data_IF_691183619205
#
_entry.id   IF_691183619205
#
_cell.length_a   1.000
_cell.length_b   1.000
_cell.length_c   1.000
_cell.angle_alpha   90.00
_cell.angle_beta   90.00
_cell.angle_gamma   90.00
#
_symmetry.space_group_name_H-M   'P 1'
#
loop_
_entity.id
_entity.type
_entity.pdbx_description
1 polymer ?
#
# COMPACT_ATOMS: atom_id res chain seq x y z
N UNK A 1 8.56 17.20 34.78
CA UNK A 1 8.14 15.75 35.14
C UNK A 1 7.69 15.16 34.02
N UNK A 2 7.66 14.98 32.68
CA UNK A 2 8.06 14.00 32.56
C UNK A 2 6.65 12.66 32.92
N UNK A 3 5.64 12.61 31.99
CA UNK A 3 4.74 11.29 31.64
C UNK A 3 4.45 11.01 30.26
N UNK A 4 5.88 10.68 30.01
CA UNK A 4 6.17 9.97 28.85
C UNK A 4 5.82 8.60 28.86
N UNK A 5 4.60 8.37 27.61
CA UNK A 5 4.57 7.04 27.44
C UNK A 5 5.85 5.93 28.10
N UNK A 6 5.09 5.11 28.72
CA UNK A 6 5.89 3.97 29.37
C UNK A 6 6.45 3.65 28.39
N UNK A 7 8.21 3.32 28.61
CA UNK A 7 8.84 2.88 27.03
C UNK A 7 8.55 1.31 27.24
N UNK A 8 8.53 1.02 28.57
CA UNK A 8 8.31 -0.72 28.72
C UNK A 8 7.43 -1.32 27.76
N UNK A 9 6.69 -0.68 26.97
CA UNK A 9 5.33 -1.48 26.41
C UNK A 9 5.42 -0.76 24.70
N UNK A 10 6.52 -0.40 24.38
CA UNK A 10 6.36 -0.31 23.03
C UNK A 10 7.20 -1.08 21.88
N UNK A 11 6.95 -1.85 20.71
CA UNK A 11 7.89 -2.28 20.22
C UNK A 11 8.14 -1.76 18.84
N UNK A 12 8.90 -1.95 17.97
CA UNK A 12 9.56 -1.34 16.94
C UNK A 12 8.40 -1.99 16.10
N UNK A 13 7.77 -1.03 14.73
CA UNK A 13 6.75 -1.02 13.87
C UNK A 13 5.41 -0.79 14.93
N UNK A 14 5.07 -0.33 16.04
CA UNK A 14 3.78 0.28 16.90
C UNK A 14 3.65 1.05 16.19
N UNK A 15 1.85 1.32 16.06
CA UNK A 15 1.77 2.97 15.42
C UNK A 15 1.16 3.78 16.71
N UNK A 16 1.98 5.17 17.13
CA UNK A 16 1.84 5.82 18.18
C UNK A 16 0.68 6.98 17.37
N UNK A 17 -0.23 7.63 18.18
CA UNK A 17 -0.86 9.24 18.43
C UNK A 17 0.02 10.21 18.74
N UNK A 18 0.19 10.98 18.45
CA UNK A 18 0.72 11.81 18.95
C UNK A 18 -0.50 13.36 18.82
N UNK A 19 -0.71 13.75 19.67
CA UNK A 19 -1.22 15.07 20.02
C UNK A 19 -1.35 16.40 20.05
N UNK A 20 -1.69 17.02 19.51
CA UNK A 20 -1.16 18.49 18.87
C UNK A 20 -2.05 19.43 19.94
N UNK A 21 -1.59 19.52 21.33
CA UNK A 21 -2.61 20.18 22.83
C UNK A 21 -3.18 21.32 21.99
N UNK A 22 -3.08 22.27 20.73
CA UNK A 22 -3.59 23.49 21.59
C UNK A 22 -4.63 23.79 20.07
N UNK A 23 -4.28 22.26 18.75
CA UNK A 23 -5.20 22.65 17.73
C UNK A 23 -6.46 21.04 17.82
N UNK A 24 -6.49 19.96 19.02
CA UNK A 24 -6.99 18.68 18.23
C UNK A 24 -6.81 17.90 17.53
N UNK A 25 -5.28 17.75 16.91
CA UNK A 25 -5.16 17.40 16.15
C UNK A 25 -4.10 16.05 16.15
N UNK A 26 -4.69 15.31 15.79
CA UNK A 26 -3.58 14.13 15.79
C UNK A 26 -2.89 13.52 14.47
N UNK A 27 -1.73 13.16 14.54
CA UNK A 27 -0.34 12.29 13.99
C UNK A 27 0.04 11.29 14.50
N UNK A 28 -0.64 10.04 14.04
CA UNK A 28 0.26 9.29 13.20
C UNK A 28 1.75 8.93 12.75
N UNK A 29 2.21 8.39 14.27
CA UNK A 29 4.11 8.03 13.86
C UNK A 29 4.14 6.51 14.01
N UNK A 30 5.14 5.78 13.71
CA UNK A 30 5.96 4.20 13.82
C UNK A 30 6.70 4.72 14.78
N UNK A 31 6.98 3.59 15.71
CA UNK A 31 7.69 3.31 16.51
C UNK A 31 9.39 2.69 15.38
N UNK A 32 9.95 3.43 15.23
CA UNK A 32 11.49 3.16 14.44
C UNK A 32 12.44 2.42 14.85
N UNK A 33 12.54 2.92 16.51
CA UNK A 33 13.93 2.06 17.04
C UNK A 33 13.55 2.80 18.63
N UNK A 34 14.85 2.90 18.95
CA UNK A 34 14.74 3.09 20.75
C UNK A 34 16.06 3.44 20.35
N UNK A 35 16.59 5.01 21.51
CA UNK A 35 18.08 5.70 21.45
C UNK A 35 17.83 6.14 23.12
N UNK A 36 18.96 6.11 24.08
CA UNK A 36 19.10 6.15 25.06
C UNK A 36 17.25 6.69 25.95
N UNK A 37 16.93 5.44 26.50
CA UNK A 37 15.46 5.49 26.81
C UNK A 37 14.57 6.15 26.31
N UNK A 38 14.56 6.51 25.34
CA UNK A 38 13.78 7.80 24.12
C UNK A 38 13.25 6.23 23.04
N UNK A 39 11.88 6.90 22.60
CA UNK A 39 11.29 5.90 21.88
C UNK A 39 11.74 6.94 20.14
N UNK A 40 12.15 6.37 19.07
CA UNK A 40 11.97 7.12 18.03
C UNK A 40 10.74 7.01 17.08
N UNK A 41 10.32 8.34 16.76
CA UNK A 41 8.71 8.16 16.06
C UNK A 41 8.83 8.46 14.85
N UNK A 42 8.76 7.84 13.62
CA UNK A 42 8.25 8.35 12.25
C UNK A 42 7.36 8.91 11.72
N UNK A 43 7.09 10.13 11.56
CA UNK A 43 5.26 10.63 11.56
C UNK A 43 5.38 10.50 10.05
N UNK A 44 3.62 9.67 9.68
CA UNK A 44 2.66 9.99 8.53
C UNK A 44 2.59 10.92 8.13
N UNK A 45 2.54 12.17 8.68
CA UNK A 45 1.76 13.75 8.27
C UNK A 45 3.17 14.41 9.03
N UNK A 46 3.21 15.78 8.00
CA UNK A 46 3.54 16.81 8.54
C UNK A 46 3.86 17.60 10.06
N UNK A 47 4.67 17.14 10.94
CA UNK A 47 4.66 17.83 11.93
C UNK A 47 4.89 19.00 12.38
N UNK A 48 3.97 20.14 11.74
CA UNK A 48 3.75 21.07 11.80
C UNK A 48 2.99 21.50 13.50
N UNK A 49 3.64 22.19 14.34
CA UNK A 49 2.93 22.29 15.58
C UNK A 49 3.10 21.10 16.78
N UNK A 50 3.75 20.24 16.42
CA UNK A 50 4.40 19.40 17.41
C UNK A 50 5.81 20.09 18.11
N UNK A 51 5.64 20.05 19.18
CA UNK A 51 6.68 20.77 20.21
C UNK A 51 6.84 19.64 21.50
N UNK A 52 8.22 19.59 21.96
CA UNK A 52 8.38 18.71 22.86
C UNK A 52 7.51 18.87 24.37
N UNK A 53 6.86 17.99 24.60
CA UNK A 53 5.74 17.89 25.30
C UNK A 53 4.29 17.49 25.17
N UNK A 54 4.02 17.35 23.51
CA UNK A 54 3.05 16.50 23.47
C UNK A 54 2.76 15.45 23.75
N UNK A 55 1.37 15.23 24.17
CA UNK A 55 1.31 13.83 24.59
C UNK A 55 1.52 12.31 23.27
N UNK A 56 1.75 11.58 23.59
CA UNK A 56 2.16 10.49 22.63
C UNK A 56 1.19 9.28 23.47
N UNK A 57 0.15 8.67 22.66
CA UNK A 57 0.01 7.64 22.97
C UNK A 57 0.25 6.28 22.11
N UNK A 58 0.77 4.96 22.83
CA UNK A 58 1.29 3.61 21.71
C UNK A 58 -0.43 3.39 21.70
N UNK A 59 -0.87 2.92 20.80
CA UNK A 59 -1.68 1.88 20.26
C UNK A 59 -1.86 0.45 20.47
N UNK A 60 -0.19 0.11 20.55
CA UNK A 60 0.24 -1.51 20.91
C UNK A 60 -0.28 -2.16 19.82
N UNK A 61 -0.34 -1.58 18.86
CA UNK A 61 -1.01 -1.98 17.52
C UNK A 61 -0.08 -1.70 16.29
N UNK A 62 0.52 -2.56 15.22
CA UNK A 62 0.90 -2.25 14.16
C UNK A 62 0.00 -1.84 13.20
N UNK A 63 0.69 -1.60 12.19
CA UNK A 63 -0.40 -0.65 11.17
C UNK A 63 -1.56 -1.64 10.17
N UNK A 64 -2.84 -1.34 10.71
CA UNK A 64 -3.89 -2.51 10.47
C UNK A 64 -5.19 -1.72 10.10
N UNK A 65 -5.20 -2.84 8.65
CA UNK A 65 -6.24 -2.10 7.43
C UNK A 65 -7.42 -2.61 7.48
N UNK A 66 -8.77 -2.27 7.21
CA UNK A 66 -9.75 -2.95 6.91
C UNK A 66 -9.86 -3.39 5.85
N UNK A 67 -10.11 -4.73 5.50
CA UNK A 67 -9.74 -5.57 4.61
C UNK A 67 -11.48 -6.11 4.16
N UNK A 68 -11.68 -6.04 2.92
CA UNK A 68 -12.98 -7.07 2.32
C UNK A 68 -13.41 -6.39 0.79
N UNK A 69 -14.70 -7.05 0.12
CA UNK A 69 -14.81 -6.99 -1.07
C UNK A 69 -15.03 -5.75 -1.80
N UNK A 70 -15.10 -4.41 -0.81
CA UNK A 70 -15.22 -3.27 -0.38
C UNK A 70 -14.40 -2.33 -1.13
N UNK A 71 -13.41 -2.81 -1.38
CA UNK A 71 -11.95 -2.52 -2.09
C UNK A 71 -11.83 -2.04 -3.10
N UNK A 72 -12.69 -3.31 -3.90
CA UNK A 72 -13.17 -3.01 -5.25
C UNK A 72 -13.32 -2.07 -6.11
N UNK A 73 -12.35 -1.61 -6.93
CA UNK A 73 -13.13 -0.04 -7.35
C UNK A 73 -12.55 1.04 -6.39
N UNK A 74 -11.82 1.06 -5.79
CA UNK A 74 -11.28 2.07 -4.55
C UNK A 74 -10.05 2.79 -4.95
N UNK A 75 -9.96 3.62 -4.15
CA UNK A 75 -8.70 4.31 -4.30
C UNK A 75 -8.53 4.74 -2.57
N UNK A 76 -7.13 4.14 -2.02
CA UNK A 76 -7.04 4.39 -0.62
C UNK A 76 -5.47 4.90 -1.17
N UNK A 77 -5.34 5.64 -0.02
CA UNK A 77 -3.89 6.09 0.72
C UNK A 77 -3.17 5.04 1.69
N UNK A 78 -1.91 5.41 0.85
CA UNK A 78 -0.94 4.10 2.45
C UNK A 78 -1.24 3.82 3.96
N UNK A 79 -2.15 4.42 4.39
CA UNK A 79 -3.03 4.26 5.77
C UNK A 79 -4.13 3.19 5.74
N UNK A 80 -4.38 2.54 4.07
CA UNK A 80 -5.52 2.61 4.15
C UNK A 80 -7.35 2.97 4.01
N UNK A 81 -7.12 4.56 3.80
CA UNK A 81 -7.95 5.64 3.88
C UNK A 81 -8.12 6.22 2.47
N UNK A 82 -9.72 5.79 2.07
CA UNK A 82 -10.10 6.43 0.52
C UNK A 82 -10.05 7.75 0.40
N UNK A 83 -9.26 7.82 -0.50
CA UNK A 83 -9.14 9.05 -0.87
C UNK A 83 -9.96 9.75 -2.53
N UNK A 84 -10.75 8.66 -2.78
CA UNK A 84 -11.80 8.78 -4.37
C UNK A 84 -13.17 9.31 -3.68
N UNK A 85 -13.35 10.20 -2.82
CA UNK A 85 -14.36 10.56 -3.03
C UNK A 85 -15.73 10.04 -2.36
N UNK A 86 -15.34 8.57 -2.50
CA UNK A 86 -16.62 7.88 -2.12
C UNK A 86 -16.90 7.58 -0.56
N UNK A 87 -16.74 7.80 0.23
CA UNK A 87 -17.12 8.05 1.78
C UNK A 87 -16.00 6.75 2.02
N UNK A 88 -16.19 6.76 3.29
CA UNK A 88 -15.49 5.70 4.50
C UNK A 88 -16.31 4.02 4.32
N UNK A 89 -15.15 3.35 4.64
CA UNK A 89 -15.56 1.59 4.52
C UNK A 89 -16.43 1.66 5.69
N UNK A 90 -17.51 0.57 5.23
CA UNK A 90 -18.35 -0.16 6.16
C UNK A 90 -17.97 -1.59 6.61
N UNK A 91 -17.65 -2.26 7.44
CA UNK A 91 -17.70 -3.50 7.53
C UNK A 91 -16.31 -4.04 7.71
N UNK A 92 -15.71 -5.04 7.40
CA UNK A 92 -14.79 -5.70 6.99
C UNK A 92 -13.69 -6.34 8.03
N UNK A 93 -12.94 -6.90 7.99
CA UNK A 93 -12.03 -7.98 8.83
C UNK A 93 -10.62 -6.91 9.19
N UNK A 94 -10.12 -6.55 10.02
CA UNK A 94 -9.18 -5.62 10.46
C UNK A 94 -7.56 -6.99 9.93
N UNK A 95 -6.63 -6.10 9.04
CA UNK A 95 -5.65 -7.46 9.12
C UNK A 95 -4.26 -6.22 8.82
N UNK A 96 -3.58 -6.88 10.08
CA UNK A 96 -1.79 -6.24 9.88
C UNK A 96 -1.52 -6.24 8.74
N UNK A 97 -0.98 -5.40 8.13
CA UNK A 97 -0.62 -5.07 6.83
C UNK A 97 0.97 -5.74 7.10
N UNK A 98 1.87 -5.80 8.04
CA UNK A 98 3.27 -6.55 8.16
C UNK A 98 3.43 -7.80 9.20
N UNK A 99 2.76 -8.59 8.27
CA UNK A 99 2.42 -10.02 8.31
C UNK A 99 4.02 -10.80 8.04
N UNK A 100 4.88 -10.46 8.64
CA UNK A 100 6.36 -10.90 8.30
C UNK A 100 6.09 -12.63 8.71
N UNK A 101 5.32 -13.22 7.52
CA UNK A 101 5.71 -14.76 7.92
C UNK A 101 6.71 -14.90 7.19
N UNK A 102 8.15 -15.81 7.44
CA UNK A 102 8.46 -16.71 6.88
C UNK A 102 8.24 -17.80 6.02
N UNK A 103 8.47 -17.42 4.67
CA UNK A 103 7.92 -19.05 4.10
C UNK A 103 9.23 -19.38 3.55
N UNK A 104 8.95 -20.68 4.19
CA UNK A 104 10.12 -21.91 3.67
C UNK A 104 9.76 -22.56 2.05
N UNK A 105 11.23 -21.61 1.67
CA UNK A 105 11.65 -21.92 0.27
C UNK A 105 10.96 -23.27 -0.31
N UNK A 106 11.06 -24.39 0.40
CA UNK A 106 11.09 -25.43 0.22
C UNK A 106 9.27 -25.81 -0.15
N UNK A 107 8.68 -24.82 0.38
CA UNK A 107 7.03 -25.00 0.35
C UNK A 107 6.59 -24.12 -0.90
N UNK A 108 7.16 -23.47 -1.43
CA UNK A 108 6.96 -22.54 -2.43
C UNK A 108 6.58 -23.67 -4.08
N UNK A 109 5.16 -23.62 -4.04
CA UNK A 109 5.11 -24.46 -5.37
C UNK A 109 5.65 -24.01 -6.45
N UNK A 110 6.03 -24.71 -7.47
CA UNK A 110 6.85 -24.62 -8.52
C UNK A 110 5.85 -23.64 -9.81
N UNK A 111 6.29 -23.09 -10.61
CA UNK A 111 5.63 -22.30 -11.25
C UNK A 111 5.77 -22.88 -12.68
N UNK A 112 3.94 -23.42 -12.75
CA UNK A 112 3.64 -24.19 -14.43
C UNK A 112 2.57 -24.21 -14.86
N UNK A 113 1.87 -23.08 -14.57
CA UNK A 113 0.76 -22.46 -15.22
C UNK A 113 0.66 -21.06 -16.39
N UNK A 114 0.81 -21.11 -17.48
CA UNK A 114 1.05 -19.77 -17.73
C UNK A 114 0.12 -18.75 -17.58
N UNK A 115 0.45 -17.39 -17.54
CA UNK A 115 -0.30 -16.79 -17.44
C UNK A 115 -0.45 -15.22 -18.81
N UNK A 116 -2.13 -15.21 -19.07
CA UNK A 116 -1.82 -14.69 -20.51
C UNK A 116 -2.13 -12.63 -19.84
N UNK A 117 -1.54 -11.81 -20.48
CA UNK A 117 -1.66 -10.44 -20.07
C UNK A 117 -2.10 -10.00 -20.94
N UNK A 118 -2.71 -10.43 -21.82
CA UNK A 118 -3.49 -9.94 -23.04
C UNK A 118 -2.97 -9.27 -24.00
N UNK A 119 -1.79 -8.66 -23.65
CA UNK A 119 -0.74 -7.87 -24.40
C UNK A 119 0.02 -8.84 -25.71
N UNK A 120 -0.37 -8.64 -26.83
CA UNK A 120 0.07 -9.59 -28.41
C UNK A 120 1.30 -9.69 -27.59
N UNK A 121 2.42 -8.39 -27.60
CA UNK A 121 3.45 -8.51 -27.93
C UNK A 121 4.46 -9.35 -26.01
N UNK A 122 3.90 -9.23 -25.14
CA UNK A 122 4.16 -10.30 -23.73
C UNK A 122 3.79 -11.72 -24.30
N UNK A 123 2.20 -11.67 -24.82
CA UNK A 123 2.13 -13.33 -25.11
C UNK A 123 2.34 -14.09 -25.81
N UNK A 124 2.83 -13.27 -26.98
CA UNK A 124 3.71 -14.06 -27.97
C UNK A 124 5.04 -14.11 -27.89
N UNK A 125 5.54 -13.52 -27.31
CA UNK A 125 7.39 -13.34 -27.39
C UNK A 125 7.49 -13.98 -25.77
N UNK A 126 7.16 -13.66 -24.76
CA UNK A 126 7.12 -14.29 -23.34
C UNK A 126 6.68 -15.49 -22.50
N UNK A 127 7.16 -16.09 -21.83
CA UNK A 127 6.47 -17.43 -21.26
C UNK A 127 6.45 -16.97 -19.92
N UNK A 128 5.30 -16.28 -19.63
CA UNK A 128 5.18 -15.64 -18.17
C UNK A 128 4.54 -16.66 -17.06
N UNK A 129 4.71 -17.18 -16.28
CA UNK A 129 3.89 -17.89 -15.43
C UNK A 129 3.33 -17.45 -14.23
N UNK A 130 2.11 -17.98 -13.48
CA UNK A 130 1.27 -17.35 -12.67
C UNK A 130 1.96 -17.98 -11.30
N UNK A 131 2.45 -16.76 -10.88
CA UNK A 131 3.16 -16.16 -9.96
C UNK A 131 4.99 -16.11 -9.73
N UNK A 132 5.13 -15.45 -10.92
CA UNK A 132 6.21 -15.45 -11.84
C UNK A 132 5.81 -13.75 -11.28
N UNK A 133 7.37 -13.03 -10.99
CA UNK A 133 7.91 -11.71 -10.62
C UNK A 133 8.43 -11.05 -12.32
N UNK A 134 7.81 -10.31 -12.72
CA UNK A 134 8.34 -9.55 -13.65
C UNK A 134 9.33 -7.90 -13.46
N UNK A 135 9.62 -7.68 -14.31
CA UNK A 135 10.05 -6.09 -14.00
C UNK A 135 9.76 -5.61 -15.72
N UNK A 136 9.55 -4.05 -15.42
CA UNK A 136 9.42 -3.17 -16.68
C UNK A 136 10.29 -2.22 -16.52
N UNK A 137 11.68 -2.05 -17.06
CA UNK A 137 12.38 -1.20 -16.96
C UNK A 137 12.04 -0.43 -17.96
N UNK A 138 12.04 1.17 -17.73
CA UNK A 138 11.56 2.32 -18.88
C UNK A 138 12.19 3.93 -18.26
N UNK A 139 12.12 4.78 -19.07
CA UNK A 139 12.68 5.96 -18.96
C UNK A 139 11.27 6.47 -18.89
N UNK A 140 11.33 7.86 -18.56
CA UNK A 140 10.07 8.65 -18.04
C UNK A 140 9.33 9.21 -19.37
N UNK A 141 8.08 8.70 -19.61
CA UNK A 141 7.13 9.19 -20.85
C UNK A 141 7.10 8.21 -22.53
N UNK A 142 7.79 6.56 -22.22
CA UNK A 142 7.72 6.04 -22.93
C UNK A 142 6.72 4.83 -22.79
N UNK A 143 5.71 4.98 -22.34
CA UNK A 143 4.44 4.28 -22.40
C UNK A 143 4.59 3.30 -21.27
N UNK A 144 4.96 3.39 -20.03
CA UNK A 144 5.31 2.21 -19.19
C UNK A 144 3.99 2.00 -18.68
N UNK A 145 3.27 3.33 -17.88
CA UNK A 145 1.43 3.12 -16.88
C UNK A 145 0.48 2.89 -18.44
N UNK A 146 0.96 3.32 -19.61
CA UNK A 146 0.33 2.88 -20.81
C UNK A 146 0.17 0.82 -20.64
N UNK A 147 1.24 -0.03 -20.61
CA UNK A 147 1.31 -0.84 -20.63
C UNK A 147 0.94 -1.62 -19.53
N UNK A 148 0.88 -1.05 -18.05
CA UNK A 148 0.83 -1.35 -16.91
C UNK A 148 -0.88 -1.06 -17.15
N UNK A 149 -1.53 -0.17 -17.31
CA UNK A 149 -3.44 -0.24 -18.04
C UNK A 149 -3.86 -0.90 -19.10
N UNK A 150 -2.70 -1.53 -19.97
CA UNK A 150 -3.41 -2.38 -20.71
C UNK A 150 -3.30 -4.03 -20.10
N UNK A 151 -1.92 -4.40 -19.27
CA UNK A 151 -1.78 -5.62 -18.90
C UNK A 151 -3.31 -5.82 -17.37
N UNK A 152 -3.53 -4.16 -16.67
CA UNK A 152 -4.60 -4.24 -15.79
C UNK A 152 -6.30 -4.57 -16.46
N UNK A 153 -6.22 -4.35 -17.34
CA UNK A 153 -7.29 -4.44 -18.16
C UNK A 153 -7.85 -5.66 -18.78
N UNK A 154 -6.61 -6.54 -19.40
CA UNK A 154 -6.71 -7.46 -20.01
C UNK A 154 -6.54 -9.05 -19.23
N UNK A 155 -5.50 -8.70 -18.46
CA UNK A 155 -4.95 -9.75 -17.54
C UNK A 155 -6.56 -11.16 -16.96
N UNK A 156 -5.71 -11.89 -17.53
CA UNK A 156 -7.03 -12.97 -16.68
C UNK A 156 -6.80 -13.02 -15.09
N UNK A 157 -7.18 -12.28 -13.99
CA UNK A 157 -6.98 -12.29 -12.58
C UNK A 157 -8.29 -11.90 -12.26
N UNK A 158 -8.95 -12.27 -11.05
CA UNK A 158 -10.14 -11.54 -10.42
C UNK A 158 -10.04 -10.07 -9.96
N UNK A 159 -8.42 -9.98 -9.77
CA UNK A 159 -8.43 -8.32 -8.95
C UNK A 159 -7.27 -8.25 -8.86
N UNK A 160 -7.10 -6.57 -9.65
CA UNK A 160 -5.52 -6.16 -9.64
C UNK A 160 -5.59 -4.93 -8.55
N UNK A 161 -4.30 -5.27 -8.04
CA UNK A 161 -3.86 -4.71 -6.67
C UNK A 161 -2.67 -3.65 -7.10
N UNK A 162 -2.77 -2.29 -7.33
CA UNK A 162 -2.16 -1.03 -8.12
C UNK A 162 -1.30 -0.38 -7.19
N UNK A 163 -0.47 -0.49 -6.67
CA UNK A 163 0.81 0.48 -5.90
C UNK A 163 0.81 1.65 -6.99
N UNK A 164 0.95 2.95 -6.67
CA UNK A 164 1.76 4.40 -7.48
C UNK A 164 2.44 4.97 -6.31
N UNK A 165 3.66 4.73 -6.42
CA UNK A 165 4.40 5.25 -5.30
C UNK A 165 5.35 6.55 -5.90
N UNK A 166 5.35 7.56 -5.47
CA UNK A 166 6.16 8.71 -5.71
C UNK A 166 5.41 8.92 -7.05
N UNK A 167 4.56 8.93 -7.60
CA UNK A 167 4.02 9.43 -8.92
C UNK A 167 3.43 10.98 -8.47
N UNK A 168 3.37 11.95 -9.36
CA UNK A 168 2.30 12.79 -9.39
C UNK A 168 0.94 12.88 -9.40
N UNK A 169 0.50 13.42 -8.69
CA UNK A 169 -0.86 13.88 -8.35
C UNK A 169 -1.75 13.11 -9.36
N UNK A 170 -1.68 14.57 -10.73
CA UNK A 170 -1.98 14.62 -12.04
C UNK A 170 -1.69 13.05 -12.74
N UNK A 171 -0.72 12.40 -12.80
CA UNK A 171 -0.11 11.28 -13.60
C UNK A 171 -0.69 10.42 -12.73
N UNK A 172 -1.03 10.01 -11.66
CA UNK A 172 -2.24 8.84 -10.97
C UNK A 172 -4.14 9.56 -11.85
N UNK A 173 -4.51 10.51 -11.56
CA UNK A 173 -5.29 10.93 -12.48
C UNK A 173 -5.80 10.64 -13.48
N UNK A 174 -4.37 10.41 -14.39
CA UNK A 174 -4.52 10.68 -15.60
C UNK A 174 -4.54 8.70 -15.80
N UNK A 175 -3.38 7.84 -15.38
CA UNK A 175 -3.89 6.69 -15.26
C UNK A 175 -5.27 5.98 -15.38
N UNK A 176 -5.53 6.88 -14.07
CA UNK A 176 -7.15 5.68 -13.37
C UNK A 176 -7.85 6.28 -14.93
N UNK A 177 -8.33 7.61 -15.26
CA UNK A 177 -8.95 8.38 -16.22
C UNK A 177 -8.80 7.27 -17.66
N UNK A 178 -7.83 7.56 -18.50
CA UNK A 178 -7.06 7.21 -19.57
C UNK A 178 -6.81 5.46 -19.83
N UNK A 179 -5.59 5.36 -18.88
CA UNK A 179 -4.82 4.19 -19.05
C UNK A 179 -5.72 2.60 -18.59
N UNK A 180 -6.33 2.89 -17.11
CA UNK A 180 -7.34 2.38 -16.66
C UNK A 180 -9.21 1.84 -16.83
N UNK A 181 -8.76 2.88 -16.85
CA UNK A 181 -10.32 3.22 -17.03
C UNK A 181 -11.47 2.85 -16.49
N UNK A 182 -13.04 3.24 -16.66
CA UNK A 182 -13.99 2.40 -15.94
C UNK A 182 -14.27 0.88 -15.54
N UNK A 183 -13.60 0.34 -16.85
CA UNK A 183 -13.79 -1.23 -17.24
C UNK A 183 -13.00 -2.03 -15.66
N UNK A 184 -11.77 -1.05 -16.01
CA UNK A 184 -10.33 -1.44 -15.55
C UNK A 184 -10.36 -1.27 -14.01
N UNK A 185 -11.26 -0.19 -13.13
CA UNK A 185 -11.15 0.24 -12.24
C UNK A 185 -11.52 -0.82 -11.19
N UNK A 186 -13.51 -0.97 -11.98
CA UNK A 186 -14.23 -2.64 -11.07
C UNK A 186 -13.37 -3.47 -10.53
N UNK A 187 -12.41 -3.96 -10.97
CA UNK A 187 -11.63 -4.61 -10.25
C UNK A 187 -10.40 -4.72 -10.03
N UNK A 188 -10.03 -3.23 -10.24
CA UNK A 188 -8.64 -3.01 -9.49
C UNK A 188 -9.00 -1.87 -7.76
N UNK A 189 -7.61 -2.18 -7.16
CA UNK A 189 -7.79 -1.40 -5.81
C UNK A 189 -6.03 -0.97 -6.25
N UNK A 190 -6.53 0.81 -6.05
CA UNK A 190 -5.23 1.53 -5.92
C UNK A 190 -5.10 1.89 -4.59
N UNK A 191 -3.50 1.92 -4.87
CA UNK A 191 -2.68 2.05 -3.05
C UNK A 191 -2.03 3.58 -3.93
N UNK A 192 -2.21 4.58 -3.08
CA UNK A 192 -1.76 5.73 -3.77
C UNK A 192 -0.70 6.66 -2.67
N UNK A 193 0.88 6.71 -2.73
CA UNK A 193 1.53 7.62 -2.07
C UNK A 193 2.61 8.91 -3.09
N UNK A 194 1.66 9.62 -3.14
CA UNK A 194 2.22 10.69 -4.22
C UNK A 194 3.72 11.57 -4.08
N UNK A 195 4.84 12.00 -5.06
CA UNK A 195 5.49 12.49 -4.83
C UNK A 195 5.99 13.78 -3.42
N UNK A 196 4.62 14.04 -3.62
CA UNK A 196 4.76 15.10 -2.43
C UNK A 196 4.31 15.10 -1.08
N UNK A 197 4.10 13.67 -0.69
CA UNK A 197 3.80 13.12 0.85
C UNK A 197 5.12 12.58 1.42
N UNK A 198 5.00 12.40 2.32
CA UNK A 198 6.07 11.91 3.71
C UNK A 198 6.58 10.79 3.13
N UNK A 199 8.28 10.47 3.00
CA UNK A 199 8.49 9.20 3.01
C UNK A 199 7.95 8.16 3.42
N UNK A 200 7.58 8.10 4.91
CA UNK A 200 6.66 7.14 5.57
C UNK A 200 5.64 6.49 4.59
N UNK A 201 4.75 7.46 4.30
CA UNK A 201 3.87 6.81 3.30
C UNK A 201 4.49 6.15 2.23
N UNK A 202 4.90 6.75 1.68
CA UNK A 202 5.59 6.53 -0.14
C UNK A 202 6.06 5.12 0.52
N UNK A 203 6.78 4.66 1.73
CA UNK A 203 7.52 3.39 2.18
C UNK A 203 6.50 2.34 2.10
N UNK A 204 5.44 2.74 3.47
CA UNK A 204 4.60 1.99 3.14
C UNK A 204 3.49 1.51 2.65
N UNK A 205 3.19 2.25 1.18
CA UNK A 205 2.57 1.81 -0.04
C UNK A 205 2.99 0.57 0.03
N UNK A 206 3.88 0.07 -0.95
CA UNK A 206 3.98 -1.38 -1.25
C UNK A 206 3.60 -2.32 -0.16
N UNK A 207 4.04 -2.02 0.78
CA UNK A 207 3.47 -2.78 2.31
C UNK A 207 1.89 -3.20 2.33
N UNK A 208 1.16 -1.95 1.95
CA UNK A 208 0.22 -2.05 2.14
C UNK A 208 -0.81 -2.54 0.97
N UNK A 209 -0.27 -2.49 -0.21
CA UNK A 209 -0.54 -3.22 -1.29
C UNK A 209 -0.44 -4.75 -1.53
N UNK A 210 0.99 -4.75 -1.15
CA UNK A 210 1.12 -6.34 -0.89
C UNK A 210 0.13 -7.34 0.37
N UNK A 211 -0.26 -6.20 1.79
CA UNK A 211 -1.03 -7.01 2.52
C UNK A 211 -2.27 -7.13 1.61
N UNK A 212 -2.79 -6.12 0.87
CA UNK A 212 -4.18 -6.39 0.36
C UNK A 212 -4.24 -7.48 -0.39
N UNK A 213 -2.75 -7.81 -1.53
CA UNK A 213 -2.84 -8.48 -2.35
C UNK A 213 -2.93 -10.02 -1.64
N UNK A 214 -2.41 -10.03 -0.67
CA UNK A 214 -2.35 -11.50 0.11
C UNK A 214 -3.49 -11.47 0.84
N UNK A 215 -4.28 -10.71 1.48
CA UNK A 215 -5.41 -11.18 2.04
C UNK A 215 -6.62 -11.54 0.90
N UNK A 216 -6.66 -11.23 -0.20
CA UNK A 216 -7.69 -11.87 -1.56
C UNK A 216 -6.55 -12.89 -2.18
N UNK A 217 -5.63 -13.17 -2.09
CA UNK A 217 -4.96 -14.51 -2.25
C UNK A 217 -5.57 -15.87 -1.52
N UNK A 218 -5.08 -15.30 -0.18
CA UNK A 218 -5.70 -16.43 0.92
C UNK A 218 -7.34 -16.52 0.89
N UNK A 219 -7.84 -16.14 0.05
CA UNK A 219 -9.46 -15.98 0.19
C UNK A 219 -9.64 -16.71 -1.29
N UNK A 220 -8.60 -17.94 -1.89
CA UNK A 220 -8.66 -18.23 -3.26
C UNK A 220 -8.86 -17.42 -4.46
N UNK A 221 -8.54 -15.78 -4.36
CA UNK A 221 -8.76 -14.83 -5.63
C UNK A 221 -7.11 -15.31 -6.74
N UNK A 222 -7.07 -14.89 -7.68
CA UNK A 222 -6.32 -14.68 -8.95
C UNK A 222 -5.71 -13.25 -8.70
N UNK A 223 -4.64 -13.15 -8.10
CA UNK A 223 -4.41 -11.60 -7.95
C UNK A 223 -3.59 -11.15 -8.67
N UNK A 224 -3.60 -9.99 -9.49
CA UNK A 224 -2.52 -9.21 -10.14
C UNK A 224 -1.75 -7.94 -9.26
N UNK A 225 -0.41 -8.55 -8.27
CA UNK A 225 -0.06 -7.32 -7.78
C UNK A 225 0.60 -6.46 -8.88
N UNK A 226 0.86 -5.40 -9.36
CA UNK A 226 1.22 -4.87 -9.82
C UNK A 226 2.07 -3.09 -9.11
N UNK A 227 3.18 -2.65 -9.04
CA UNK A 227 3.43 -1.31 -8.20
C UNK A 227 4.29 -0.69 -9.15
N UNK A 228 3.93 0.58 -9.54
CA UNK A 228 5.06 1.56 -10.32
C UNK A 228 5.62 2.44 -9.19
N UNK A 229 7.14 2.70 -9.55
CA UNK A 229 7.48 3.31 -8.38
C UNK A 229 8.43 4.66 -9.18
N UNK A 230 8.01 5.69 -8.91
CA UNK A 230 8.35 6.85 -9.64
C UNK A 230 9.49 7.77 -8.88
#
# INVERSE_FOLDING_TARGET
SSDVCSSDLAAVGDICQIYNGDAGGQVMAEVVGFKNDHILLMPYSDMSGISAGNFVRNTGRRLSLRMGPFLKGRVINALGQPIDGKGPFQGGTLFCVENNHYINPMTRPPIRERMEFGVKAIDSMLTIGKGQRIGIFAGSGVGKSTLMGMIAKNVKADINVIALVGERGREVLEFMEKDLGPEGMRRSILVVATSDQPAMLRKQCPSVATGIAEFFRDQGYDVLLMMEIG
#
